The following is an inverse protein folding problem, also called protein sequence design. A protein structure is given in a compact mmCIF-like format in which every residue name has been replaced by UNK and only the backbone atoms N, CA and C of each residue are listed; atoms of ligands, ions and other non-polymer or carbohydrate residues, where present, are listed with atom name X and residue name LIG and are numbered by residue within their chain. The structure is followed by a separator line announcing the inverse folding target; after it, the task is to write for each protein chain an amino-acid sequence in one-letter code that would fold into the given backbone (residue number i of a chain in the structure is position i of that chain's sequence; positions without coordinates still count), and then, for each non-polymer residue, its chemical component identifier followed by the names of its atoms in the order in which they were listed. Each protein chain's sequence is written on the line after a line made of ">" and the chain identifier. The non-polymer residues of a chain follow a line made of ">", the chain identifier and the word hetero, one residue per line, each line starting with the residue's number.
data_IF_901645679602
#
_entry.id   IF_901645679602
#
_cell.length_a   1.000
_cell.length_b   1.000
_cell.length_c   1.000
_cell.angle_alpha   90.00
_cell.angle_beta   90.00
_cell.angle_gamma   90.00
#
_symmetry.space_group_name_H-M   'P 1'
#
loop_
_entity.id
_entity.type
_entity.pdbx_description
1 polymer ?
#
# COMPACT_ATOMS: atom_id res chain seq x y z
N UNK A 1 -36.25 -21.38 -9.40
CA UNK A 1 -34.75 -21.45 -9.88
C UNK A 1 -33.69 -21.43 -8.27
N UNK A 2 -32.67 -22.48 -8.53
CA UNK A 2 -31.82 -22.60 -7.42
C UNK A 2 -30.74 -21.01 -6.86
N UNK A 3 -31.56 -19.82 -6.03
CA UNK A 3 -31.13 -19.20 -5.44
C UNK A 3 -29.34 -19.10 -5.72
N UNK A 4 -28.62 -19.93 -4.88
CA UNK A 4 -27.37 -19.91 -5.26
C UNK A 4 -26.34 -20.07 -6.71
N UNK A 5 -27.67 -20.73 -7.52
CA UNK A 5 -27.05 -20.85 -8.84
C UNK A 5 -26.79 -19.41 -9.84
N UNK A 6 -28.05 -18.51 -9.52
CA UNK A 6 -28.02 -17.13 -10.05
C UNK A 6 -27.36 -16.16 -9.41
N UNK A 7 -26.54 -16.38 -8.05
CA UNK A 7 -25.39 -15.54 -7.68
C UNK A 7 -24.47 -16.00 -8.27
N UNK A 8 -23.88 -17.18 -8.62
CA UNK A 8 -22.81 -17.66 -9.05
C UNK A 8 -22.62 -17.35 -10.35
N UNK A 9 -23.56 -17.28 -11.91
CA UNK A 9 -23.82 -17.48 -12.86
C UNK A 9 -23.90 -15.68 -13.06
N UNK A 10 -24.81 -14.92 -12.30
CA UNK A 10 -25.10 -13.72 -12.69
C UNK A 10 -23.77 -12.47 -12.00
N UNK A 11 -23.98 -12.40 -10.50
CA UNK A 11 -23.54 -11.62 -9.35
C UNK A 11 -22.33 -11.84 -9.72
N UNK A 12 -21.34 -12.71 -9.07
CA UNK A 12 -20.05 -13.03 -9.38
C UNK A 12 -19.36 -12.34 -10.53
N UNK A 13 -19.65 -12.78 -11.98
CA UNK A 13 -18.71 -12.50 -13.11
C UNK A 13 -19.19 -10.73 -13.18
N UNK A 14 -19.94 -9.83 -12.50
CA UNK A 14 -20.03 -8.49 -12.34
C UNK A 14 -19.51 -7.74 -11.54
N UNK A 15 -19.53 -8.40 -10.16
CA UNK A 15 -18.24 -8.53 -9.13
C UNK A 15 -16.62 -8.18 -9.80
N UNK A 16 -16.32 -9.41 -10.23
CA UNK A 16 -15.15 -9.41 -11.20
C UNK A 16 -14.74 -8.76 -12.16
N UNK A 17 -15.88 -8.02 -12.54
CA UNK A 17 -15.30 -6.49 -13.40
C UNK A 17 -15.15 -5.68 -12.86
N UNK A 18 -15.96 -5.61 -11.47
CA UNK A 18 -15.15 -4.59 -10.70
C UNK A 18 -14.30 -4.35 -9.64
N UNK A 19 -13.63 -5.67 -9.85
CA UNK A 19 -12.31 -5.83 -9.09
C UNK A 19 -11.43 -4.85 -8.50
N UNK A 20 -10.98 -3.66 -10.08
CA UNK A 20 -10.13 -3.32 -10.15
C UNK A 20 -10.56 -1.83 -8.88
N UNK A 21 -11.40 -1.66 -8.49
CA UNK A 21 -12.31 -0.36 -7.97
C UNK A 21 -12.21 -0.81 -6.32
N UNK A 22 -11.73 -1.90 -5.98
CA UNK A 22 -11.11 -2.15 -4.48
C UNK A 22 -9.75 -1.13 -4.24
N UNK A 23 -8.68 -1.90 -4.81
CA UNK A 23 -7.93 -1.52 -4.86
C UNK A 23 -7.36 0.13 -4.76
N UNK A 24 -8.37 0.90 -6.30
CA UNK A 24 -8.45 1.81 -6.27
C UNK A 24 -8.66 2.83 -5.24
N UNK A 25 -9.75 2.40 -4.82
CA UNK A 25 -10.74 3.30 -3.82
C UNK A 25 -9.27 3.49 -2.67
N UNK A 26 -9.25 2.30 -1.98
CA UNK A 26 -7.72 1.69 -0.72
C UNK A 26 -7.01 3.13 -1.11
N UNK A 27 -6.06 2.98 -2.54
CA UNK A 27 -4.98 3.60 -2.64
C UNK A 27 -5.57 5.13 -2.79
N UNK A 28 -6.72 5.43 -3.59
CA UNK A 28 -7.31 6.96 -3.47
C UNK A 28 -7.05 7.15 -1.50
N UNK A 29 -8.08 6.22 -0.94
CA UNK A 29 -8.52 6.93 0.41
C UNK A 29 -6.72 7.10 1.31
N UNK A 30 -6.09 5.95 1.32
CA UNK A 30 -5.01 6.41 1.94
C UNK A 30 -4.23 7.27 1.61
N UNK A 31 -3.75 7.21 0.21
CA UNK A 31 -3.00 8.34 -0.19
C UNK A 31 -3.25 9.76 -0.16
N UNK A 32 -4.27 9.89 -0.05
CA UNK A 32 -5.13 11.04 0.42
C UNK A 32 -4.83 11.63 1.79
N UNK A 33 -4.94 10.67 2.95
CA UNK A 33 -5.05 10.85 4.07
C UNK A 33 -3.60 10.90 4.30
N UNK A 34 -2.36 10.21 3.83
CA UNK A 34 -1.20 10.40 4.20
C UNK A 34 -0.57 11.69 3.73
N UNK A 35 -0.83 12.14 2.46
CA UNK A 35 -0.65 13.09 1.40
C UNK A 35 -0.77 14.29 2.61
N UNK A 36 -2.13 14.54 2.96
CA UNK A 36 -2.56 15.81 3.79
C UNK A 36 -2.48 15.84 5.47
N UNK A 37 -1.93 15.18 6.05
CA UNK A 37 -1.27 14.76 7.31
C UNK A 37 0.25 14.64 6.86
N UNK A 38 0.63 14.41 6.23
CA UNK A 38 2.41 14.52 5.77
C UNK A 38 2.26 16.04 5.39
N UNK A 39 1.63 16.64 4.61
CA UNK A 39 1.86 18.42 4.07
C UNK A 39 1.29 19.00 5.27
N UNK A 40 0.31 18.73 6.34
CA UNK A 40 0.43 19.45 7.94
C UNK A 40 1.56 19.52 8.53
N UNK A 41 2.31 18.46 8.68
CA UNK A 41 2.81 18.08 9.76
C UNK A 41 4.16 18.72 9.02
N UNK A 42 4.68 18.78 8.11
CA UNK A 42 5.71 19.49 8.03
C UNK A 42 5.39 21.07 7.71
N UNK A 43 4.35 21.40 7.33
CA UNK A 43 4.24 23.28 7.97
C UNK A 43 3.96 23.81 9.23
N UNK A 44 3.89 22.79 9.71
CA UNK A 44 4.24 22.54 11.32
C UNK A 44 4.87 21.96 12.45
N UNK A 45 6.07 21.80 11.71
CA UNK A 45 7.26 20.72 12.43
C UNK A 45 7.93 21.13 13.93
N UNK A 46 7.87 22.50 14.23
CA UNK A 46 8.08 22.68 15.73
C UNK A 46 6.99 21.85 16.54
N UNK A 47 5.62 21.78 15.79
CA UNK A 47 4.29 21.33 16.75
C UNK A 47 5.16 19.59 16.88
N UNK A 48 4.72 18.89 15.86
CA UNK A 48 5.41 17.68 15.61
C UNK A 48 6.99 17.46 16.85
N UNK A 49 7.87 17.95 16.52
CA UNK A 49 9.05 17.90 17.29
C UNK A 49 8.42 18.12 19.03
N UNK A 50 7.64 19.39 19.18
CA UNK A 50 7.75 18.80 20.80
C UNK A 50 6.56 18.02 21.21
N UNK A 51 5.38 17.68 20.45
CA UNK A 51 4.97 16.18 20.52
C UNK A 51 5.87 14.57 20.55
N UNK A 52 6.70 14.70 19.56
CA UNK A 52 7.85 13.68 19.47
C UNK A 52 8.37 13.76 20.94
N UNK A 53 9.17 15.00 21.59
CA UNK A 53 9.61 15.03 22.36
C UNK A 53 8.70 14.31 23.85
N UNK A 54 7.70 14.96 24.19
CA UNK A 54 6.94 14.88 24.69
C UNK A 54 6.49 13.05 24.64
N UNK A 55 6.75 12.33 23.76
CA UNK A 55 6.64 11.22 23.57
C UNK A 55 7.56 10.18 23.67
N UNK A 56 8.72 10.98 24.29
CA UNK A 56 10.47 10.47 24.09
C UNK A 56 11.08 9.29 22.62
N UNK A 57 10.44 9.76 22.02
CA UNK A 57 11.44 9.33 20.99
C UNK A 57 12.52 10.04 20.61
N UNK A 58 13.31 9.34 20.38
CA UNK A 58 14.73 9.60 20.08
C UNK A 58 14.91 10.84 19.34
N UNK A 59 15.79 11.62 19.34
CA UNK A 59 15.96 12.53 17.70
C UNK A 59 14.71 12.99 17.09
N UNK A 60 13.81 13.85 18.25
CA UNK A 60 12.40 13.96 17.83
C UNK A 60 12.48 15.35 16.71
N UNK A 61 13.31 15.89 16.40
CA UNK A 61 13.42 17.20 15.17
C UNK A 61 13.27 16.21 13.85
N UNK A 62 14.35 15.09 14.03
CA UNK A 62 14.62 14.53 12.57
C UNK A 62 13.75 13.56 12.39
N UNK A 63 13.65 12.43 13.42
CA UNK A 63 12.25 12.10 13.39
C UNK A 63 10.79 12.39 12.91
N UNK A 64 10.87 13.89 12.94
CA UNK A 64 9.77 14.33 13.12
C UNK A 64 9.69 14.75 11.33
N UNK A 65 10.63 15.39 11.25
CA UNK A 65 10.99 15.56 9.46
C UNK A 65 10.88 14.58 8.55
N UNK A 66 11.76 13.23 9.12
CA UNK A 66 11.76 12.09 8.37
C UNK A 66 10.02 11.35 8.51
N UNK A 67 9.28 11.35 9.36
CA UNK A 67 8.10 10.91 9.52
C UNK A 67 6.86 11.78 8.61
N UNK A 68 7.16 12.54 8.73
CA UNK A 68 6.20 13.89 7.73
C UNK A 68 6.47 13.70 6.00
N UNK A 69 8.18 13.68 6.40
CA UNK A 69 8.67 13.10 4.69
C UNK A 69 8.14 12.11 3.89
N UNK A 70 8.19 10.80 4.69
CA UNK A 70 7.46 9.68 4.66
C UNK A 70 6.01 9.45 4.58
N UNK A 71 5.54 10.21 5.26
CA UNK A 71 3.64 10.36 4.75
C UNK A 71 3.40 10.96 3.72
N UNK A 72 4.63 12.27 3.48
CA UNK A 72 3.86 12.82 2.08
C UNK A 72 4.28 11.73 1.00
N UNK A 73 5.57 11.88 0.60
CA UNK A 73 6.10 11.15 -0.19
C UNK A 73 5.37 9.67 -0.59
N UNK A 74 5.31 8.96 0.65
CA UNK A 74 4.85 7.39 0.55
C UNK A 74 3.00 7.43 -0.33
N UNK A 75 2.52 8.48 0.55
CA UNK A 75 1.25 9.07 0.35
C UNK A 75 0.86 9.31 -0.95
N UNK A 76 1.46 10.23 -1.36
CA UNK A 76 1.95 10.68 -2.80
C UNK A 76 1.85 9.33 -3.93
N UNK A 77 3.20 8.83 -3.50
CA UNK A 77 3.49 7.48 -4.27
C UNK A 77 2.30 6.80 -4.33
N UNK A 78 1.44 6.43 -3.18
CA UNK A 78 0.21 5.18 -3.22
C UNK A 78 -0.81 5.77 -4.33
N UNK A 79 -1.16 7.09 -4.03
CA UNK A 79 -2.12 7.88 -4.50
C UNK A 79 -2.20 7.67 -5.66
N UNK A 80 -0.91 7.67 -6.09
CA UNK A 80 -0.74 7.88 -8.03
C UNK A 80 -0.55 6.32 -8.47
N UNK A 81 -0.56 5.34 -7.87
CA UNK A 81 -0.53 3.83 -7.61
C UNK A 81 1.41 3.80 -8.51
N UNK A 82 2.35 4.31 -8.10
CA UNK A 82 3.91 4.17 -8.29
C UNK A 82 4.88 3.42 -7.23
N UNK A 83 5.25 2.60 -7.40
CA UNK A 83 6.14 1.57 -6.73
C UNK A 83 5.56 1.61 -5.14
N UNK A 84 3.78 0.73 -5.57
CA UNK A 84 3.06 1.05 -4.00
C UNK A 84 3.67 0.18 -3.40
N UNK A 85 4.02 -0.89 -3.50
CA UNK A 85 4.69 -1.79 -2.29
C UNK A 85 5.77 -1.60 -1.54
N UNK A 86 6.64 -0.64 -2.10
CA UNK A 86 7.85 0.11 -1.58
C UNK A 86 7.48 1.08 -0.87
N UNK A 87 6.66 1.80 -1.35
CA UNK A 87 6.07 2.79 -0.58
C UNK A 87 4.89 2.94 1.03
N UNK A 88 4.40 1.58 0.42
CA UNK A 88 3.53 1.07 1.49
C UNK A 88 4.77 0.87 2.98
N UNK A 89 5.73 0.08 2.39
CA UNK A 89 6.53 -0.52 3.45
C UNK A 89 6.85 1.13 4.88
N UNK A 90 7.65 1.81 4.13
CA UNK A 90 8.21 2.91 5.42
C UNK A 90 6.53 3.27 5.78
N UNK A 91 5.19 3.89 5.49
CA UNK A 91 4.40 4.15 6.05
C UNK A 91 3.98 2.97 7.21
N UNK A 92 3.97 2.02 6.84
CA UNK A 92 3.58 0.25 7.94
C UNK A 92 4.31 0.84 9.02
N UNK A 93 5.61 0.84 9.21
CA UNK A 93 6.75 1.50 10.23
C UNK A 93 6.23 2.89 10.75
N UNK A 94 5.55 3.85 10.32
CA UNK A 94 5.49 5.00 10.74
C UNK A 94 3.93 4.62 11.66
N UNK A 95 3.10 3.90 11.05
CA UNK A 95 1.97 3.80 11.61
C UNK A 95 1.75 2.75 12.79
N UNK A 96 2.82 1.56 12.91
CA UNK A 96 3.24 0.97 14.25
C UNK A 96 3.89 1.70 15.28
N UNK A 97 5.03 2.67 14.65
CA UNK A 97 5.45 3.66 16.14
C UNK A 97 4.26 4.81 16.30
N UNK A 98 3.38 5.04 15.64
CA UNK A 98 2.30 5.49 15.94
C UNK A 98 1.42 4.72 16.91
N UNK A 99 0.86 3.59 16.89
CA UNK A 99 0.13 2.60 18.07
C UNK A 99 0.96 2.74 19.01
N UNK A 100 2.49 2.46 18.79
CA UNK A 100 3.41 1.57 19.98
C UNK A 100 4.05 2.85 20.95
N UNK A 101 4.00 4.15 20.49
CA UNK A 101 4.22 5.26 21.19
C UNK A 101 2.57 6.26 21.41
N UNK A 102 2.20 6.78 20.57
CA UNK A 102 1.39 8.03 20.49
C UNK A 102 -0.25 7.59 21.19
N UNK A 103 -0.76 5.86 20.82
CA UNK A 103 -1.57 5.63 21.35
C UNK A 103 -1.14 4.39 22.42
N UNK A 104 -0.49 4.41 22.98
CA UNK A 104 -0.03 3.18 24.22
C UNK A 104 -1.00 3.68 25.36
N UNK A 105 -0.62 4.77 25.98
CA UNK A 105 -1.72 5.17 26.87
C UNK A 105 -3.59 4.96 26.85
N UNK A 106 -3.80 4.83 25.38
CA UNK A 106 -5.31 4.39 25.51
C UNK A 106 -5.09 2.95 25.19
N UNK A 107 -4.33 1.88 25.14
CA UNK A 107 -4.22 0.58 25.21
C UNK A 107 -4.40 -0.32 26.53
N UNK A 108 -5.89 -0.29 26.51
CA UNK A 108 -6.70 -1.35 27.66
C UNK A 108 -6.90 -2.71 27.06
N UNK A 109 -5.99 -3.38 26.13
CA UNK A 109 -6.20 -4.86 25.30
C UNK A 109 -6.43 -4.57 23.68
N UNK A 110 -6.27 -5.78 23.61
CA UNK A 110 -6.94 -6.23 21.69
C UNK A 110 -7.82 -5.30 21.20
N UNK A 111 -8.84 -5.36 22.12
CA UNK A 111 -9.72 -4.66 21.01
C UNK A 111 -9.92 -2.75 21.32
N UNK A 112 -9.26 -2.09 22.03
CA UNK A 112 -8.66 -1.03 21.85
C UNK A 112 -8.05 -1.18 20.62
N UNK A 113 -7.02 -1.96 20.20
CA UNK A 113 -5.85 -1.66 19.63
C UNK A 113 -6.73 -1.80 18.06
N UNK A 114 -7.81 -2.75 17.60
CA UNK A 114 -8.39 -2.87 16.65
C UNK A 114 -9.31 -1.41 16.48
N UNK A 115 -9.95 -1.05 17.69
CA UNK A 115 -10.49 0.22 17.27
C UNK A 115 -10.10 1.44 16.41
N UNK A 116 -8.23 1.35 16.75
CA UNK A 116 -7.94 2.48 16.61
C UNK A 116 -7.83 3.14 14.84
N UNK A 117 -7.94 4.32 14.40
CA UNK A 117 -8.17 4.16 13.23
C UNK A 117 -6.13 4.18 12.30
N UNK A 118 -5.28 4.16 13.08
CA UNK A 118 -4.02 3.88 12.89
C UNK A 118 -4.35 2.29 12.91
N UNK A 119 -5.08 1.49 13.09
CA UNK A 119 -4.77 -0.11 13.19
C UNK A 119 -5.73 -0.39 11.60
N UNK A 120 -6.47 0.61 11.75
CA UNK A 120 -7.40 0.71 9.97
C UNK A 120 -6.21 0.72 8.60
N UNK A 121 -5.41 1.67 8.65
CA UNK A 121 -4.79 2.61 7.94
C UNK A 121 -3.34 1.25 8.03
N UNK A 122 -3.14 0.58 8.42
CA UNK A 122 -2.11 -0.22 8.86
C UNK A 122 -2.20 -1.34 8.27
N UNK A 123 -3.44 -1.76 8.57
CA UNK A 123 -4.02 -3.28 7.73
C UNK A 123 -4.01 -2.69 6.06
N UNK A 124 -4.61 -1.77 5.64
CA UNK A 124 -4.59 -0.95 4.23
C UNK A 124 -3.72 -1.34 3.84
N UNK A 125 -2.15 -0.99 4.45
CA UNK A 125 -1.32 -0.92 4.11
C UNK A 125 -0.56 -2.04 3.60
N UNK A 126 -0.60 -2.40 4.80
CA UNK A 126 0.25 -4.17 4.54
C UNK A 126 -0.76 -4.30 3.24
N UNK A 127 -2.38 -4.82 3.28
CA UNK A 127 -2.69 -5.09 2.13
C UNK A 127 -2.02 -5.07 0.62
N UNK A 128 -2.02 -3.39 0.69
CA UNK A 128 -1.30 -2.88 -0.75
C UNK A 128 0.18 -3.35 -0.65
N UNK A 129 0.85 -3.26 0.14
CA UNK A 129 2.21 -4.16 0.47
C UNK A 129 2.70 -5.46 -0.46
N UNK A 130 1.25 -6.28 0.01
CA UNK A 130 1.55 -7.61 -0.31
C UNK A 130 0.67 -7.45 -1.89
N UNK A 131 -0.49 -7.29 -2.03
CA UNK A 131 -1.26 -7.20 -3.21
C UNK A 131 -0.60 -6.25 -4.43
N UNK A 132 0.37 -5.17 -3.90
CA UNK A 132 0.06 -3.97 -5.09
C UNK A 132 -0.66 -2.84 -5.49
N UNK A 133 -0.66 -2.22 -6.54
CA UNK A 133 -1.84 -0.85 -6.42
C UNK A 133 -2.35 -1.66 -7.76
N UNK A 134 -2.79 -2.48 -8.13
CA UNK A 134 -3.57 -2.97 -8.65
C UNK A 134 -3.77 -2.61 -9.98
N UNK A 135 -4.88 -2.88 -11.07
CA UNK A 135 -4.71 -2.88 -12.66
C UNK A 135 -4.13 -1.20 -12.35
N UNK A 136 -5.09 -0.40 -12.25
CA UNK A 136 -5.30 1.07 -12.56
C UNK A 136 -4.40 2.01 -11.90
N UNK A 137 -3.02 1.44 -12.16
CA UNK A 137 -1.40 2.39 -11.28
C UNK A 137 -0.99 2.67 -12.36
N UNK A 138 0.19 3.27 -12.11
CA UNK A 138 1.46 3.69 -12.94
C UNK A 138 2.08 2.37 -13.00
N UNK A 139 2.68 1.96 -11.95
CA UNK A 139 3.07 0.01 -11.97
C UNK A 139 2.43 -0.66 -12.90
N UNK A 140 1.10 -0.39 -13.28
CA UNK A 140 0.75 -1.15 -14.28
C UNK A 140 0.87 -1.16 -15.56
N UNK A 141 0.99 0.44 -15.99
CA UNK A 141 1.36 0.97 -17.31
C UNK A 141 2.95 0.58 -17.49
N UNK A 142 3.61 0.25 -16.71
CA UNK A 142 5.49 0.04 -16.84
C UNK A 142 5.68 -1.46 -17.08
N UNK A 143 4.66 -2.18 -16.10
CA UNK A 143 4.67 -3.66 -16.23
C UNK A 143 4.30 -3.85 -17.74
N UNK A 144 3.28 -3.18 -18.42
CA UNK A 144 2.54 -3.51 -19.54
C UNK A 144 3.67 -3.49 -20.56
N UNK A 145 4.71 -2.56 -20.52
CA UNK A 145 5.80 -2.10 -21.44
C UNK A 145 7.21 -3.25 -21.27
N UNK A 146 7.33 -3.83 -20.52
CA UNK A 146 8.51 -4.55 -20.57
C UNK A 146 8.25 -5.99 -21.12
N UNK A 147 6.91 -6.54 -20.77
CA UNK A 147 6.40 -7.86 -22.07
C UNK A 147 6.69 -8.02 -23.06
N UNK A 148 7.09 -7.33 -24.26
CA UNK A 148 7.56 -7.19 -25.18
C UNK A 148 8.76 -7.80 -25.75
N UNK A 149 9.33 -8.45 -24.79
CA UNK A 149 10.28 -9.36 -25.33
C UNK A 149 9.95 -10.44 -26.49
N UNK A 150 10.71 -10.04 -27.44
CA UNK A 150 10.24 -11.33 -28.56
C UNK A 150 10.35 -12.61 -27.52
N UNK A 151 9.76 -13.48 -28.47
CA UNK A 151 9.63 -15.53 -27.94
C UNK A 151 10.86 -15.63 -28.37
N UNK A 152 11.88 -16.45 -27.61
CA UNK A 152 12.98 -17.09 -28.19
C UNK A 152 12.52 -18.25 -29.13
N UNK A 153 13.02 -17.90 -30.20
CA UNK A 153 13.00 -18.54 -31.51
C UNK A 153 13.47 -20.40 -31.20
N UNK A 154 12.48 -21.34 -31.74
CA UNK A 154 12.48 -22.25 -31.73
C UNK A 154 13.64 -23.08 -31.79
N UNK A 155 14.08 -24.03 -30.82
CA UNK A 155 15.42 -24.45 -30.66
C UNK A 155 15.52 -25.24 -32.10
N UNK A 156 16.54 -25.16 -33.26
CA UNK A 156 16.71 -25.95 -34.01
C UNK A 156 16.48 -27.75 -33.84
N UNK A 157 15.53 -28.41 -34.57
CA UNK A 157 15.38 -29.54 -34.88
C UNK A 157 16.80 -30.46 -34.09
N UNK A 158 17.38 -30.96 -33.53
CA UNK A 158 18.09 -31.95 -33.40
C UNK A 158 18.17 -33.10 -34.61
N UNK A 159 18.83 -32.91 -35.42
CA UNK A 159 19.25 -34.01 -37.15
C UNK A 159 19.65 -34.72 -36.34
N UNK A 160 19.05 -35.79 -35.87
CA UNK A 160 19.31 -37.70 -35.54
C UNK A 160 20.24 -37.60 -36.61
N UNK A 161 21.62 -37.99 -36.84
CA UNK A 161 22.26 -38.25 -37.66
C UNK A 161 21.64 -39.99 -37.32
N UNK A 162 20.89 -40.49 -38.16
CA UNK A 162 20.91 -41.96 -37.98
C UNK A 162 22.12 -42.87 -38.80
N UNK A 163 23.06 -43.08 -38.11
CA UNK A 163 23.99 -43.93 -38.40
C UNK A 163 23.62 -45.31 -38.73
N UNK A 164 23.45 -46.13 -39.72
CA UNK A 164 23.18 -47.03 -40.49
C UNK A 164 24.48 -48.11 -40.34
#
# INVERSE_FOLDING_TARGET
>A
MNPLAVIRTRILPLLDRVRWVGPLLLRASLGAVFVTSGWGKLHNLGQVTGFFTELGIPFPAFNAVLASSTELVGGALILIGLATRLAAVPLVVTMVVAILTAKRPEIDGVTSVLGFIEFTYLAGLVWLAVSGAGRASLDALFSRREVKLPRPLPRPATVELQQG
#
